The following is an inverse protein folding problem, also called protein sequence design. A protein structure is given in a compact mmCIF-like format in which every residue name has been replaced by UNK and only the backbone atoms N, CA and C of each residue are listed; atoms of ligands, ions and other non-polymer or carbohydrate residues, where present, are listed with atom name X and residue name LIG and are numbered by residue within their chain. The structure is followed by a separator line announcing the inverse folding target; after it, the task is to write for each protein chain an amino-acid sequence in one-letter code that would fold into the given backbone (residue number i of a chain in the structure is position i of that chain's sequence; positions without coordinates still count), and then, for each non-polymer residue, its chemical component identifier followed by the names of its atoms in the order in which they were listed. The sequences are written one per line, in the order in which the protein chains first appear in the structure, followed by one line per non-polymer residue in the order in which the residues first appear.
data_IF_374625687945
#
_entry.id   IF_374625687945
#
_cell.length_a   1.000
_cell.length_b   1.000
_cell.length_c   1.000
_cell.angle_alpha   90.00
_cell.angle_beta   90.00
_cell.angle_gamma   90.00
#
_symmetry.space_group_name_H-M   'P 1'
#
loop_
_entity.id
_entity.type
_entity.pdbx_description
1 polymer ?
#
# COMPACT_ATOMS: atom_id res chain seq x y z
N UNK A 1 -27.88 -37.59 -0.52
CA UNK A 1 -26.66 -38.00 -0.81
C UNK A 1 -25.27 -37.69 0.35
N UNK A 2 -24.36 -38.70 0.32
CA UNK A 2 -23.65 -38.69 1.41
C UNK A 2 -22.43 -38.32 0.66
N UNK A 3 -22.02 -37.64 1.34
CA UNK A 3 -20.47 -37.13 1.43
C UNK A 3 -19.94 -36.73 2.81
N UNK A 4 -18.41 -37.71 2.42
CA UNK A 4 -17.31 -37.69 3.20
C UNK A 4 -15.90 -37.03 3.00
N UNK A 5 -15.54 -35.96 3.80
CA UNK A 5 -13.87 -35.27 3.94
C UNK A 5 -13.88 -35.30 5.58
N UNK A 6 -13.08 -36.46 5.33
CA UNK A 6 -12.15 -35.98 6.89
C UNK A 6 -12.80 -35.83 8.08
N UNK A 7 -13.87 -37.08 8.41
CA UNK A 7 -14.21 -37.21 8.98
C UNK A 7 -15.73 -36.44 9.69
N UNK A 8 -16.31 -35.67 8.57
CA UNK A 8 -17.59 -34.75 8.59
C UNK A 8 -18.43 -35.89 7.31
N UNK A 9 -19.51 -36.27 7.82
CA UNK A 9 -20.64 -36.60 6.92
C UNK A 9 -21.32 -35.65 6.73
N UNK A 10 -21.62 -35.59 5.70
CA UNK A 10 -22.73 -34.42 4.90
C UNK A 10 -24.20 -35.38 4.44
N UNK A 11 -25.21 -35.05 5.29
CA UNK A 11 -26.40 -35.60 4.66
C UNK A 11 -27.23 -34.45 4.35
N UNK A 12 -27.59 -34.58 3.31
CA UNK A 12 -28.28 -34.35 2.43
C UNK A 12 -29.42 -34.30 2.64
N UNK A 13 -30.49 -34.26 3.15
CA UNK A 13 -32.24 -34.50 3.39
C UNK A 13 -32.76 -33.34 3.09
N UNK A 14 -34.52 -33.91 1.87
CA UNK A 14 -34.52 -32.45 1.16
C UNK A 14 -35.59 -31.45 2.07
N UNK A 15 -35.70 -31.76 3.73
CA UNK A 15 -36.88 -31.42 4.52
C UNK A 15 -36.06 -31.39 6.00
N UNK A 16 -35.86 -29.97 6.33
CA UNK A 16 -35.17 -29.58 7.83
C UNK A 16 -33.62 -29.44 7.96
N UNK A 17 -33.40 -27.96 7.48
CA UNK A 17 -31.92 -28.10 7.52
C UNK A 17 -31.93 -27.92 9.29
N UNK A 18 -30.67 -28.87 9.62
CA UNK A 18 -30.13 -29.28 10.92
C UNK A 18 -29.58 -28.39 11.31
N UNK A 19 -29.85 -27.86 12.80
CA UNK A 19 -29.01 -26.58 13.19
C UNK A 19 -27.96 -27.06 13.46
N UNK A 20 -27.05 -27.78 13.56
CA UNK A 20 -25.72 -28.66 13.75
C UNK A 20 -24.65 -28.31 12.41
N UNK A 21 -25.77 -28.09 11.64
CA UNK A 21 -25.29 -28.10 9.82
C UNK A 21 -25.33 -26.24 9.83
N UNK A 22 -25.67 -25.60 10.06
CA UNK A 22 -25.77 -24.41 10.11
C UNK A 22 -24.90 -23.44 10.84
N UNK A 23 -24.80 -24.42 12.57
CA UNK A 23 -23.40 -23.94 13.34
C UNK A 23 -22.09 -24.18 12.57
N UNK A 24 -21.82 -25.30 11.97
CA UNK A 24 -20.79 -25.36 11.17
C UNK A 24 -20.28 -24.59 10.23
N UNK A 25 -21.35 -24.08 9.27
CA UNK A 25 -21.40 -22.92 8.11
C UNK A 25 -20.93 -21.40 8.99
N UNK A 26 -21.52 -21.09 10.16
CA UNK A 26 -21.42 -19.87 10.69
C UNK A 26 -20.10 -20.30 11.68
N UNK A 27 -19.42 -20.90 11.93
CA UNK A 27 -18.01 -21.30 12.39
C UNK A 27 -17.17 -20.98 11.19
N UNK A 28 -17.56 -21.59 10.66
CA UNK A 28 -16.68 -21.46 9.28
C UNK A 28 -16.29 -20.03 8.40
N UNK A 29 -17.74 -19.69 8.49
CA UNK A 29 -17.66 -17.56 7.79
C UNK A 29 -17.25 -16.88 8.50
N UNK A 30 -16.97 -17.23 10.70
CA UNK A 30 -16.61 -16.42 11.21
C UNK A 30 -14.99 -16.59 11.28
N UNK A 31 -14.61 -17.83 10.90
CA UNK A 31 -12.62 -17.91 10.84
C UNK A 31 -12.41 -17.47 9.42
N UNK A 32 -13.39 -17.43 8.25
CA UNK A 32 -13.09 -16.47 7.38
C UNK A 32 -12.60 -15.36 7.87
N UNK A 33 -13.52 -14.05 8.51
CA UNK A 33 -13.67 -13.22 8.59
C UNK A 33 -12.36 -12.57 9.66
N UNK A 34 -12.41 -13.39 10.81
CA UNK A 34 -11.12 -13.96 11.39
C UNK A 34 -9.97 -13.56 10.44
N UNK A 35 -9.58 -14.54 9.89
CA UNK A 35 -8.82 -14.78 8.74
C UNK A 35 -8.61 -13.38 7.70
N UNK A 36 -9.47 -12.97 7.23
CA UNK A 36 -9.30 -11.64 6.30
C UNK A 36 -8.78 -10.33 7.42
N UNK A 37 -9.45 -10.46 8.42
CA UNK A 37 -9.21 -9.07 9.55
C UNK A 37 -7.36 -9.26 10.34
N UNK A 38 -7.37 -10.39 10.60
CA UNK A 38 -5.85 -10.59 10.99
C UNK A 38 -4.78 -10.21 9.42
N UNK A 39 -5.39 -10.72 8.31
CA UNK A 39 -4.15 -10.19 7.10
C UNK A 39 -4.34 -8.19 6.70
N UNK A 40 -5.85 -7.70 7.00
CA UNK A 40 -6.11 -6.25 6.70
C UNK A 40 -4.41 -5.99 8.01
N UNK A 41 -4.84 -6.56 9.14
CA UNK A 41 -3.78 -6.03 10.73
C UNK A 41 -2.71 -5.99 9.79
N UNK A 42 -2.34 -7.35 9.29
CA UNK A 42 -0.81 -7.61 9.08
C UNK A 42 -0.81 -6.35 8.06
N UNK A 43 -1.06 -6.15 7.30
CA UNK A 43 -0.98 -5.61 5.95
C UNK A 43 -0.39 -3.75 6.36
N UNK A 44 -1.81 -4.00 7.45
CA UNK A 44 -1.55 -2.10 8.35
C UNK A 44 -0.53 -1.91 8.45
N UNK A 45 0.47 -2.97 9.24
CA UNK A 45 1.46 -2.70 9.90
C UNK A 45 2.68 -2.42 9.39
N UNK A 46 2.55 -3.46 8.15
CA UNK A 46 3.20 -2.85 7.27
C UNK A 46 3.51 -1.35 6.44
N UNK A 47 2.24 -1.08 6.16
CA UNK A 47 2.18 0.22 5.54
C UNK A 47 2.55 1.21 6.61
N UNK A 48 1.98 1.06 8.03
CA UNK A 48 2.72 1.87 8.44
C UNK A 48 3.92 2.09 9.05
N UNK A 49 4.87 1.05 8.79
CA UNK A 49 6.32 1.21 8.56
C UNK A 49 7.05 2.19 7.59
N UNK A 50 6.13 1.57 6.60
CA UNK A 50 6.41 2.30 4.86
C UNK A 50 6.75 3.84 5.29
N UNK A 51 5.38 4.25 5.84
CA UNK A 51 4.98 5.57 6.22
C UNK A 51 5.70 6.56 7.04
N UNK A 52 5.97 5.62 7.88
CA UNK A 52 7.14 6.18 8.98
C UNK A 52 8.71 5.99 8.11
N UNK A 53 9.02 5.03 8.03
CA UNK A 53 10.32 5.36 6.70
C UNK A 53 10.37 6.11 5.86
N UNK A 54 8.74 6.00 4.87
CA UNK A 54 8.83 7.91 4.55
C UNK A 54 9.02 9.24 4.87
N UNK A 55 8.24 9.23 5.75
CA UNK A 55 8.24 10.52 6.96
C UNK A 55 9.84 10.75 6.97
N UNK A 56 10.00 9.96 7.53
CA UNK A 56 12.35 9.71 8.23
C UNK A 56 12.93 10.24 6.70
N UNK A 57 12.88 9.97 5.91
CA UNK A 57 13.17 10.05 3.94
C UNK A 57 12.95 11.78 3.74
N UNK A 58 11.55 12.02 4.12
CA UNK A 58 11.16 13.68 3.49
C UNK A 58 11.62 14.33 4.57
N UNK A 59 11.94 14.00 5.78
CA UNK A 59 12.54 15.19 6.94
C UNK A 59 14.33 15.14 6.54
N UNK A 60 14.76 14.09 6.08
CA UNK A 60 15.68 14.03 5.66
C UNK A 60 16.26 15.28 4.12
N UNK A 61 15.29 15.17 3.38
CA UNK A 61 15.27 15.63 2.11
C UNK A 61 15.26 17.32 2.84
N UNK A 62 13.70 17.57 3.49
CA UNK A 62 13.88 19.05 3.82
C UNK A 62 15.33 19.80 4.36
N UNK A 63 15.73 18.72 5.16
CA UNK A 63 17.08 19.28 6.23
C UNK A 63 17.79 19.39 5.03
N UNK A 64 18.19 18.66 3.88
CA UNK A 64 19.09 18.72 3.38
C UNK A 64 18.94 20.09 2.08
N UNK A 65 17.50 20.06 1.44
CA UNK A 65 17.39 21.25 0.81
C UNK A 65 17.20 22.55 1.57
N UNK A 66 16.79 22.89 3.05
CA UNK A 66 17.09 23.97 3.72
C UNK A 66 18.49 24.28 3.98
N UNK A 67 19.36 23.18 4.19
CA UNK A 67 20.90 23.17 4.23
C UNK A 67 21.59 24.06 2.92
N UNK A 68 21.39 23.39 1.85
CA UNK A 68 21.35 24.13 0.48
C UNK A 68 20.94 25.55 0.15
N UNK A 69 20.07 25.69 0.25
CA UNK A 69 19.58 27.47 0.41
C UNK A 69 20.30 28.51 1.53
N UNK A 70 20.85 27.62 3.06
CA UNK A 70 21.62 28.20 3.57
C UNK A 70 22.95 28.63 3.01
N UNK A 71 23.77 27.52 2.48
CA UNK A 71 24.80 27.34 1.79
C UNK A 71 24.70 28.30 0.37
N UNK A 72 23.69 28.85 -0.39
CA UNK A 72 23.82 29.69 -1.37
C UNK A 72 23.47 30.67 -0.83
N UNK A 73 23.24 31.27 0.00
CA UNK A 73 22.91 32.46 0.55
C UNK A 73 24.86 33.07 1.06
N UNK A 74 25.42 32.55 1.40
CA UNK A 74 26.88 32.27 2.20
C UNK A 74 27.72 32.70 0.57
N UNK A 75 27.19 32.52 -0.39
CA UNK A 75 28.30 32.79 -1.69
C UNK A 75 28.59 34.03 -1.80
N UNK A 76 29.43 34.74 -1.95
CA UNK A 76 29.96 35.73 -2.71
C UNK A 76 30.07 35.86 -4.13
N UNK A 77 28.68 37.18 -4.67
CA UNK A 77 28.77 37.00 -6.04
C UNK A 77 29.52 37.80 -6.19
N UNK A 78 30.54 38.59 -5.50
CA UNK A 78 31.39 39.52 -6.54
C UNK A 78 32.96 38.90 -6.26
N UNK A 79 33.72 38.16 -5.49
CA UNK A 79 34.57 36.99 -5.67
C UNK A 79 35.05 36.68 -7.27
N UNK A 80 35.89 37.10 -7.23
CA UNK A 80 36.30 37.10 -9.37
C UNK A 80 36.37 35.53 -9.66
N UNK A 81 36.87 34.88 -8.36
CA UNK A 81 37.63 33.28 -8.38
C UNK A 81 36.51 32.37 -8.65
N UNK A 82 35.44 32.69 -7.78
CA UNK A 82 33.94 32.19 -8.13
C UNK A 82 33.00 32.82 -9.12
N UNK A 83 33.64 33.42 -9.80
CA UNK A 83 32.45 34.11 -11.26
C UNK A 83 32.48 33.05 -12.13
N UNK A 84 33.41 31.90 -12.78
CA UNK A 84 32.97 30.61 -13.51
C UNK A 84 32.13 29.74 -12.68
N UNK A 85 32.36 29.45 -11.01
CA UNK A 85 30.99 28.41 -10.31
C UNK A 85 29.92 28.94 -10.92
N UNK A 86 29.19 30.52 -10.97
CA UNK A 86 28.15 31.47 -10.47
C UNK A 86 27.19 30.99 -12.05
N UNK A 87 28.47 31.73 -12.88
CA UNK A 87 27.67 32.24 -14.37
C UNK A 87 28.00 30.66 -14.98
N UNK A 88 28.55 29.32 -14.36
CA UNK A 88 29.10 28.15 -15.31
C UNK A 88 29.93 28.55 -16.25
N UNK A 89 29.86 27.37 -16.99
CA UNK A 89 30.68 27.53 -18.49
C UNK A 89 30.13 26.51 -19.70
N UNK A 90 30.50 26.73 -20.89
CA UNK A 90 29.74 25.41 -21.63
C UNK A 90 29.40 23.98 -20.72
N UNK A 91 30.46 23.58 -20.50
CA UNK A 91 30.24 22.19 -19.80
C UNK A 91 29.46 22.06 -18.42
N UNK A 92 29.10 23.26 -17.70
CA UNK A 92 28.64 23.13 -16.49
C UNK A 92 27.43 24.35 -16.36
N UNK A 93 26.54 24.18 -16.10
CA UNK A 93 24.93 24.91 -15.57
C UNK A 93 25.37 26.23 -14.88
N UNK A 94 25.27 27.59 -14.64
CA UNK A 94 25.19 28.35 -14.03
C UNK A 94 24.61 27.80 -12.59
N UNK A 95 24.89 28.02 -11.57
CA UNK A 95 24.64 28.00 -10.41
C UNK A 95 23.13 28.11 -9.76
N UNK A 96 22.13 29.30 -10.66
CA UNK A 96 21.24 29.52 -10.51
C UNK A 96 20.06 28.68 -11.19
N UNK A 97 20.79 28.21 -12.13
CA UNK A 97 19.58 27.22 -12.99
C UNK A 97 19.76 25.88 -12.36
N UNK A 98 20.75 25.01 -11.31
CA UNK A 98 21.08 24.61 -10.55
C UNK A 98 19.91 24.43 -9.14
N UNK A 99 20.13 25.82 -8.75
CA UNK A 99 19.39 25.77 -7.52
C UNK A 99 17.59 26.21 -7.51
N UNK A 100 17.50 26.36 -8.95
CA UNK A 100 16.31 26.48 -9.54
C UNK A 100 15.91 24.53 -9.90
N UNK A 101 16.45 23.94 -10.46
CA UNK A 101 16.27 22.41 -10.59
C UNK A 101 15.71 21.55 -9.50
N UNK A 102 16.78 22.36 -8.13
CA UNK A 102 17.04 21.75 -7.11
C UNK A 102 15.57 22.18 -6.25
N UNK A 103 14.67 23.29 -6.00
CA UNK A 103 13.79 23.91 -5.93
C UNK A 103 12.61 22.78 -6.82
N UNK A 104 12.54 22.87 -7.72
CA UNK A 104 11.30 22.03 -8.35
C UNK A 104 11.30 20.82 -7.85
N UNK A 105 12.84 19.52 -7.58
CA UNK A 105 12.76 18.72 -6.93
C UNK A 105 12.08 18.23 -6.13
N UNK A 106 12.76 19.23 -5.05
CA UNK A 106 12.26 19.76 -3.49
C UNK A 106 10.17 19.49 -3.49
N UNK A 107 10.01 20.11 -4.07
CA UNK A 107 8.49 20.91 -4.80
C UNK A 107 8.12 19.54 -5.20
N UNK A 108 7.98 18.69 -6.16
CA UNK A 108 7.89 17.55 -6.88
C UNK A 108 7.48 16.80 -5.82
N UNK A 109 8.94 16.34 -4.98
CA UNK A 109 8.81 15.25 -3.46
C UNK A 109 7.71 15.67 -2.68
N UNK A 110 7.97 16.94 -2.28
CA UNK A 110 7.10 17.28 -1.34
C UNK A 110 5.40 17.28 -1.65
N UNK A 111 5.23 17.68 -2.97
CA UNK A 111 3.81 17.26 -3.30
C UNK A 111 3.39 15.97 -2.97
N UNK A 112 4.67 14.92 -3.49
CA UNK A 112 4.16 13.44 -3.83
C UNK A 112 4.15 12.96 -2.44
N UNK A 113 5.03 13.63 -1.14
CA UNK A 113 5.00 13.32 0.10
C UNK A 113 3.41 13.55 0.79
N UNK A 114 2.87 14.39 0.41
CA UNK A 114 1.84 15.18 1.00
C UNK A 114 0.50 14.24 0.29
N UNK A 115 0.85 13.80 -0.52
CA UNK A 115 -0.41 13.10 -1.30
C UNK A 115 -0.54 11.67 -1.04
N UNK A 116 0.45 11.05 -0.60
CA UNK A 116 0.94 9.71 0.03
C UNK A 116 0.48 10.13 1.34
N UNK A 117 0.78 10.96 2.23
CA UNK A 117 0.10 10.72 3.87
C UNK A 117 -0.97 11.18 3.73
N UNK A 118 -1.85 11.95 2.83
CA UNK A 118 -3.43 12.57 2.82
C UNK A 118 -3.91 10.79 2.77
N UNK A 119 -3.54 10.21 1.74
CA UNK A 119 -4.18 8.90 1.29
C UNK A 119 -3.97 7.99 2.29
N UNK A 120 -2.72 8.09 2.90
CA UNK A 120 -2.55 7.20 4.45
C UNK A 120 -3.34 7.44 5.37
N UNK A 121 -3.55 8.71 5.74
CA UNK A 121 -4.66 9.59 6.97
C UNK A 121 -6.20 9.18 6.98
N UNK A 122 -6.45 8.80 5.31
CA UNK A 122 -7.90 8.62 5.58
C UNK A 122 -8.36 7.16 4.99
N UNK A 123 -6.99 6.46 5.00
CA UNK A 123 -7.34 4.44 4.92
C UNK A 123 -7.01 4.34 7.07
N UNK A 124 -8.84 4.53 7.47
CA UNK A 124 -9.17 4.09 8.23
C UNK A 124 -10.02 2.98 7.89
N UNK A 125 -9.39 1.69 8.74
CA UNK A 125 -10.10 0.37 8.62
C UNK A 125 -11.41 -0.02 8.99
N UNK A 126 -11.40 1.07 10.13
CA UNK A 126 -12.26 0.91 11.17
C UNK A 126 -13.75 2.02 10.61
N UNK A 127 -13.43 2.18 9.74
CA UNK A 127 -14.22 3.18 9.12
C UNK A 127 -14.96 2.35 7.95
N UNK A 128 -16.30 2.17 8.03
CA UNK A 128 -17.43 1.66 7.18
C UNK A 128 -17.05 2.16 5.27
N UNK A 129 -17.04 3.82 5.38
CA UNK A 129 -16.80 4.39 4.55
C UNK A 129 -15.39 3.89 3.64
N UNK A 130 -14.20 4.00 4.47
CA UNK A 130 -12.90 3.02 3.91
C UNK A 130 -13.39 1.47 3.27
N UNK A 131 -13.90 1.08 4.02
CA UNK A 131 -14.01 -0.37 3.34
C UNK A 131 -14.63 -0.39 2.15
N UNK A 132 -16.05 0.34 2.04
CA UNK A 132 -16.71 0.85 0.84
C UNK A 132 -16.26 1.11 -0.32
N UNK A 133 -15.43 2.10 0.06
CA UNK A 133 -14.55 2.71 -1.13
C UNK A 133 -13.30 1.59 -1.31
N UNK A 134 -12.84 0.95 -0.60
CA UNK A 134 -11.75 -0.14 -1.00
C UNK A 134 -12.41 -1.41 -1.97
N UNK A 135 -14.02 -1.99 -1.36
CA UNK A 135 -14.60 -2.33 -2.08
C UNK A 135 -14.66 -1.56 -3.96
N UNK A 136 -15.32 -0.55 -3.67
CA UNK A 136 -15.75 0.14 -5.33
C UNK A 136 -13.90 0.22 -5.94
N UNK A 137 -13.23 0.27 -5.26
CA UNK A 137 -11.92 0.68 -5.89
C UNK A 137 -11.05 -1.24 -6.75
N UNK A 138 -11.96 -2.11 -5.85
CA UNK A 138 -11.38 -3.94 -6.19
C UNK A 138 -12.17 -3.82 -7.23
N UNK A 139 -13.50 -3.41 -7.05
CA UNK A 139 -14.52 -3.70 -8.34
C UNK A 139 -14.22 -3.29 -9.72
N UNK A 140 -13.25 -2.05 -9.59
CA UNK A 140 -13.05 -1.31 -11.28
C UNK A 140 -12.54 -1.75 -11.66
N UNK A 141 -11.27 -2.43 -10.67
CA UNK A 141 -9.94 -3.65 -11.82
C UNK A 141 -10.61 -4.83 -12.29
N UNK A 142 -11.05 -4.92 -12.96
CA UNK A 142 -12.04 -6.12 -13.58
C UNK A 142 -11.09 -7.40 -13.37
N UNK A 143 -9.32 -6.94 -13.65
CA UNK A 143 -8.83 -7.79 -14.07
C UNK A 143 -8.21 -8.52 -12.24
N UNK A 144 -8.25 -7.86 -11.65
CA UNK A 144 -7.60 -8.57 -10.11
C UNK A 144 -8.89 -8.99 -9.74
N UNK A 145 -10.04 -9.54 -9.91
CA UNK A 145 -11.50 -10.11 -9.66
C UNK A 145 -11.16 -11.25 -10.04
N UNK A 146 -10.81 -11.45 -11.37
CA UNK A 146 -10.49 -12.69 -12.09
C UNK A 146 -8.96 -12.80 -11.93
N UNK A 147 -8.35 -12.68 -11.29
CA UNK A 147 -6.79 -13.43 -10.41
C UNK A 147 -7.37 -13.64 -8.63
N UNK A 148 -8.67 -12.80 -8.26
CA UNK A 148 -8.63 -13.20 -7.18
C UNK A 148 -9.74 -14.66 -7.17
N UNK A 149 -10.42 -14.47 -8.33
CA UNK A 149 -11.75 -16.20 -8.69
C UNK A 149 -10.01 -16.96 -8.82
N UNK A 150 -9.43 -16.57 -9.62
CA UNK A 150 -8.56 -17.53 -10.20
C UNK A 150 -7.16 -18.03 -8.99
N UNK A 151 -7.20 -17.41 -8.15
CA UNK A 151 -6.42 -17.96 -6.92
C UNK A 151 -7.60 -18.57 -6.04
N UNK A 152 -8.37 -18.51 -6.31
CA UNK A 152 -9.68 -19.06 -4.74
C UNK A 152 -10.01 -20.06 -5.47
N UNK A 153 -9.94 -20.68 -7.32
CA UNK A 153 -10.38 -21.88 -8.05
C UNK A 153 -9.09 -22.48 -7.63
N UNK A 154 -8.14 -22.39 -7.57
CA UNK A 154 -6.70 -23.08 -7.52
C UNK A 154 -6.54 -23.31 -5.88
N UNK A 155 -7.10 -22.34 -5.16
CA UNK A 155 -6.68 -23.06 -3.26
C UNK A 155 -7.53 -23.91 -3.32
N UNK A 156 -9.13 -24.16 -3.69
CA UNK A 156 -9.73 -24.76 -3.87
C UNK A 156 -9.79 -26.46 -4.85
N UNK A 157 -9.20 -25.95 -5.64
CA UNK A 157 -8.59 -27.17 -6.68
C UNK A 157 -7.71 -27.87 -5.99
N UNK A 158 -6.36 -26.92 -5.70
CA UNK A 158 -5.57 -27.62 -4.38
C UNK A 158 -5.67 -28.10 -3.26
N UNK A 159 -6.87 -28.03 -2.37
CA UNK A 159 -7.49 -28.59 -1.26
C UNK A 159 -8.06 -29.92 -1.90
N UNK A 160 -8.50 -29.95 -3.42
CA UNK A 160 -9.31 -31.42 -3.85
C UNK A 160 -7.68 -32.13 -4.51
N UNK A 161 -6.84 -31.79 -4.64
CA UNK A 161 -5.50 -32.50 -5.07
C UNK A 161 -4.98 -33.48 -4.05
N UNK A 162 -4.84 -32.83 -2.58
CA UNK A 162 -4.38 -33.15 -1.32
C UNK A 162 -5.55 -34.68 -1.09
N UNK A 163 -6.58 -34.46 -0.92
CA UNK A 163 -7.10 -35.46 -0.71
C UNK A 163 -6.98 -36.92 -1.95
N UNK A 164 -6.18 -36.92 -2.77
CA UNK A 164 -5.60 -37.93 -3.39
C UNK A 164 -4.40 -38.56 -3.22
N UNK A 165 -4.20 -38.90 -2.33
CA UNK A 165 -3.53 -39.88 -1.70
C UNK A 165 -3.39 -40.80 -0.81
#
# INVERSE_FOLDING_TARGET
MIYTLDGIVFIFHSDSVDKAEVYRIDNARENLIFKINAGIDNEMITIDYDMQTLKNLYLDLKNKFHYLITLKNKVPESDPLMHALIKGTTYRPELASLYEYAERIYDYYNHFFNLINHNYIVLNRYDERTIQNLIVSMEKSSDRKDQILKVLILTEFMTKEKIIK
#
